data_IF_977835831532
#
_entry.id   IF_977835831532
#
_cell.length_a   1.000
_cell.length_b   1.000
_cell.length_c   1.000
_cell.angle_alpha   90.00
_cell.angle_beta   90.00
_cell.angle_gamma   90.00
#
_symmetry.space_group_name_H-M   'P 1'
#
loop_
_entity.id
_entity.type
_entity.pdbx_description
1 polymer ?
#
# COMPACT_ATOMS: atom_id res chain seq x y z
N UNK A 1 4.74 -13.37 -2.46
CA UNK A 1 5.13 -12.14 -1.43
C UNK A 1 4.56 -12.52 -0.37
N UNK A 2 5.29 -12.62 0.89
CA UNK A 2 4.77 -13.06 2.43
C UNK A 2 4.70 -11.58 3.19
N UNK A 3 3.56 -11.10 3.60
CA UNK A 3 3.91 -9.60 4.00
C UNK A 3 3.43 -9.46 5.44
N UNK A 4 2.98 -10.21 6.07
CA UNK A 4 2.80 -11.05 7.55
C UNK A 4 4.07 -12.10 7.77
N UNK A 5 4.51 -11.41 8.92
CA UNK A 5 5.70 -11.89 9.71
C UNK A 5 4.88 -13.19 10.94
N UNK A 6 5.32 -14.24 11.00
CA UNK A 6 5.04 -15.59 11.81
C UNK A 6 6.32 -15.39 12.81
N UNK A 7 6.02 -14.79 14.17
CA UNK A 7 7.10 -14.84 15.05
C UNK A 7 6.95 -15.74 15.85
N UNK A 8 7.44 -16.54 15.80
CA UNK A 8 7.80 -18.40 16.61
C UNK A 8 7.75 -18.47 17.74
N UNK A 9 7.79 -17.36 18.49
CA UNK A 9 8.26 -16.84 20.16
C UNK A 9 7.65 -15.83 20.99
N UNK A 10 6.55 -14.77 20.54
CA UNK A 10 5.90 -14.19 21.16
C UNK A 10 4.35 -13.90 20.49
N UNK A 11 3.47 -14.26 21.48
CA UNK A 11 1.82 -14.26 21.49
C UNK A 11 1.24 -13.26 20.63
N UNK A 12 1.88 -12.24 19.86
CA UNK A 12 1.57 -11.38 19.32
C UNK A 12 1.05 -11.83 17.97
N UNK A 13 0.13 -12.14 17.23
CA UNK A 13 -0.11 -12.50 15.81
C UNK A 13 -0.57 -10.94 15.18
N UNK A 14 0.05 -10.66 13.90
CA UNK A 14 -0.88 -9.58 13.80
C UNK A 14 -1.88 -9.50 12.97
N UNK A 15 -3.07 -8.46 13.37
CA UNK A 15 -4.14 -9.05 12.72
C UNK A 15 -4.67 -8.59 11.68
N UNK A 16 -3.85 -7.75 11.07
CA UNK A 16 -3.69 -6.52 10.21
C UNK A 16 -2.61 -5.95 9.55
N UNK A 17 -2.28 -4.72 8.42
CA UNK A 17 -1.91 -4.39 7.80
C UNK A 17 -2.35 -3.06 7.24
N UNK A 18 -2.30 -1.67 7.50
CA UNK A 18 -2.87 -0.59 7.16
C UNK A 18 -2.08 -0.41 5.97
N UNK A 19 -2.53 0.52 4.88
CA UNK A 19 -2.02 0.71 3.43
C UNK A 19 -2.70 1.64 3.06
N UNK A 20 -1.76 2.54 2.95
CA UNK A 20 -2.37 4.02 1.52
C UNK A 20 -2.45 3.59 0.71
N UNK A 21 -3.42 3.98 -0.37
CA UNK A 21 -3.43 3.97 -1.53
C UNK A 21 -3.44 5.36 -2.52
N UNK A 22 -2.60 5.88 -1.54
CA UNK A 22 -1.70 7.36 -1.93
C UNK A 22 -0.10 6.55 -2.54
N UNK A 23 0.41 7.30 -3.32
CA UNK A 23 1.98 7.05 -3.52
C UNK A 23 2.77 7.97 -2.63
N UNK A 24 3.70 7.29 -2.06
CA UNK A 24 4.75 8.03 -1.10
C UNK A 24 5.26 9.05 -1.66
N UNK A 25 5.29 9.21 -3.08
CA UNK A 25 5.95 10.41 -3.78
C UNK A 25 5.21 11.53 -4.11
N UNK A 26 4.00 10.92 -4.48
CA UNK A 26 3.91 12.61 -5.11
C UNK A 26 1.82 13.24 -4.20
N UNK A 27 1.62 11.82 -3.26
CA UNK A 27 0.68 12.20 -2.28
C UNK A 27 -0.70 11.98 -3.01
N UNK A 28 -0.47 11.55 -4.18
CA UNK A 28 -1.77 11.35 -5.51
C UNK A 28 -2.29 9.81 -5.16
N UNK A 29 -3.27 9.30 -5.71
CA UNK A 29 -3.72 7.96 -5.53
C UNK A 29 -3.01 6.71 -6.43
N UNK A 30 -2.55 6.08 -6.19
CA UNK A 30 -2.04 5.19 -7.32
C UNK A 30 -2.42 5.25 -8.42
N UNK A 31 -1.97 4.94 -9.64
CA UNK A 31 -2.40 4.74 -10.95
C UNK A 31 -2.39 3.31 -11.09
N UNK A 32 -0.81 2.97 -10.96
CA UNK A 32 -0.40 1.60 -11.56
C UNK A 32 0.58 0.88 -10.47
N UNK A 33 0.05 0.61 -9.78
CA UNK A 33 1.07 0.04 -8.25
C UNK A 33 2.19 -0.42 -8.59
N UNK A 34 3.30 -0.43 -8.10
CA UNK A 34 4.54 -0.75 -8.47
C UNK A 34 5.29 -1.35 -7.36
N UNK A 35 6.53 -2.30 -7.07
CA UNK A 35 7.15 -2.71 -6.09
C UNK A 35 8.46 -2.79 -6.96
N UNK A 36 9.86 -2.83 -5.85
CA UNK A 36 10.74 -3.78 -6.19
C UNK A 36 10.63 -5.34 -6.21
N UNK A 37 11.15 -6.09 -6.87
CA UNK A 37 11.01 -7.46 -6.50
C UNK A 37 11.57 -7.94 -4.92
N UNK A 38 12.63 -7.11 -4.66
CA UNK A 38 13.08 -7.40 -2.98
C UNK A 38 12.25 -7.23 -2.08
N UNK A 39 11.22 -6.19 -2.51
CA UNK A 39 10.20 -5.33 -1.31
C UNK A 39 9.50 -6.36 -0.67
N UNK A 40 9.84 -6.21 0.84
CA UNK A 40 8.88 -6.94 1.39
C UNK A 40 7.61 -6.17 2.24
N UNK A 41 7.22 -5.05 2.12
CA UNK A 41 6.17 -4.62 2.24
C UNK A 41 5.07 -4.62 1.24
N UNK A 42 3.69 -4.43 1.75
CA UNK A 42 2.39 -4.54 0.94
C UNK A 42 2.46 -3.23 0.17
N UNK A 43 3.04 -1.94 0.84
CA UNK A 43 2.63 -0.65 0.45
C UNK A 43 3.37 -0.38 -1.06
N UNK A 44 2.71 0.03 -1.90
CA UNK A 44 2.97 0.49 -2.83
C UNK A 44 3.55 2.00 -3.22
N UNK A 45 4.02 2.17 -4.57
CA UNK A 45 3.92 3.32 -5.43
C UNK A 45 3.98 3.45 -6.80
N UNK A 46 3.78 4.48 -7.24
CA UNK A 46 2.77 4.92 -8.48
C UNK A 46 4.32 4.62 -8.98
N UNK A 47 4.19 3.37 -10.41
CA UNK A 47 5.23 3.21 -11.34
C UNK A 47 6.12 4.82 -12.13
N UNK A 48 4.50 5.34 -12.57
CA UNK A 48 4.80 6.85 -14.06
C UNK A 48 5.72 7.75 -12.60
N UNK A 49 5.09 7.93 -11.35
CA UNK A 49 5.82 8.77 -10.51
C UNK A 49 7.64 8.45 -9.85
N UNK A 50 7.17 7.34 -10.07
CA UNK A 50 8.73 6.47 -9.51
C UNK A 50 9.63 6.67 -10.72
N UNK A 51 9.26 6.05 -11.72
CA UNK A 51 9.91 5.99 -13.19
C UNK A 51 10.77 8.07 -13.24
N UNK A 52 9.68 8.56 -12.84
CA UNK A 52 9.99 9.96 -12.97
C UNK A 52 11.41 10.64 -12.05
N UNK A 53 10.82 10.10 -11.43
CA UNK A 53 12.52 10.70 -10.16
C UNK A 53 13.23 10.22 -10.47
N UNK A 54 13.08 8.56 -10.87
CA UNK A 54 15.10 8.50 -10.94
C UNK A 54 15.37 8.70 -12.59
N UNK A 55 14.45 9.01 -13.46
CA UNK A 55 15.15 9.98 -14.33
C UNK A 55 16.27 11.50 -14.06
N UNK A 56 15.32 11.66 -12.96
CA UNK A 56 16.33 12.99 -12.31
C UNK A 56 16.77 12.76 -11.15
N UNK A 57 16.79 11.50 -10.26
CA UNK A 57 17.93 11.72 -9.50
C UNK A 57 19.18 10.29 -9.65
N UNK A 58 18.58 9.72 -10.70
CA UNK A 58 19.17 8.15 -10.63
C UNK A 58 19.37 7.27 -9.72
N UNK A 59 18.67 7.23 -8.09
CA UNK A 59 18.81 6.82 -7.01
C UNK A 59 18.64 5.38 -7.01
N UNK A 60 17.84 5.10 -7.70
CA UNK A 60 17.02 3.24 -7.84
C UNK A 60 16.56 3.01 -6.93
N UNK A 61 16.18 3.79 -5.38
CA UNK A 61 15.79 2.90 -4.46
C UNK A 61 14.11 2.97 -4.14
N UNK A 62 13.85 2.19 -3.22
CA UNK A 62 12.51 1.90 -2.75
C UNK A 62 11.93 3.29 -1.72
N UNK A 63 11.01 3.95 -2.49
CA UNK A 63 10.19 5.40 -1.30
C UNK A 63 10.12 4.79 -0.24
N UNK A 64 9.75 3.57 0.04
CA UNK A 64 8.98 2.73 1.08
C UNK A 64 10.28 2.22 2.42
N UNK A 65 10.53 0.97 1.70
CA UNK A 65 12.03 0.57 2.58
C UNK A 65 13.53 1.02 2.45
N UNK A 66 13.63 1.45 1.22
CA UNK A 66 14.81 2.32 1.44
C UNK A 66 16.26 1.04 0.14
N UNK A 67 15.60 0.12 -0.13
CA UNK A 67 15.88 -1.04 -0.87
C UNK A 67 15.98 -0.99 -2.02
N UNK A 68 17.66 -1.29 -2.72
CA UNK A 68 17.41 -1.46 -4.19
C UNK A 68 16.07 -2.16 -5.30
N UNK A 69 15.87 -1.13 -6.09
CA UNK A 69 14.67 -0.70 -6.70
C UNK A 69 14.44 -0.71 -8.58
N UNK A 70 15.89 -1.68 -9.14
CA UNK A 70 16.33 -1.40 -9.97
C UNK A 70 15.24 -1.66 -11.33
N UNK A 71 15.02 -0.99 -12.65
CA UNK A 71 14.56 -0.67 -13.71
C UNK A 71 13.53 -2.28 -13.67
N UNK A 72 14.87 -3.15 -13.69
CA UNK A 72 14.62 -4.52 -14.40
C UNK A 72 13.58 -5.55 -12.89
N UNK A 73 14.08 -4.80 -11.72
CA UNK A 73 13.29 -5.35 -11.04
C UNK A 73 11.85 -5.03 -10.17
N UNK A 74 11.82 -4.16 -11.13
CA UNK A 74 10.06 -3.41 -11.08
C UNK A 74 8.91 -4.22 -11.35
N UNK A 75 8.10 -4.48 -10.46
CA UNK A 75 6.93 -5.36 -10.75
C UNK A 75 5.68 -4.45 -10.18
N UNK A 76 4.46 -5.00 -11.17
CA UNK A 76 3.34 -4.08 -11.04
C UNK A 76 2.34 -5.01 -10.28
N UNK A 77 1.77 -4.80 -8.89
CA UNK A 77 1.38 -5.45 -8.18
C UNK A 77 -0.36 -5.63 -8.38
N UNK A 78 -1.01 -6.76 -8.85
CA UNK A 78 -1.78 -7.44 -9.31
C UNK A 78 -2.61 -6.90 -7.97
N UNK A 79 -2.76 -7.24 -7.13
CA UNK A 79 -3.19 -7.62 -5.95
C UNK A 79 -3.75 -6.13 -5.55
N UNK A 80 -2.90 -4.91 -5.37
CA UNK A 80 -3.34 -4.07 -5.04
C UNK A 80 -4.06 -3.00 -6.38
N UNK A 81 -3.37 -3.71 -7.23
CA UNK A 81 -4.19 -2.73 -8.35
C UNK A 81 -5.55 -3.51 -8.80
N UNK A 82 -6.15 -4.54 -8.11
CA UNK A 82 -7.08 -5.26 -8.09
C UNK A 82 -8.09 -4.08 -7.23
N UNK A 83 -7.98 -3.95 -5.95
CA UNK A 83 -8.02 -3.52 -4.82
C UNK A 83 -8.49 -2.03 -5.62
N UNK A 84 -7.57 -1.02 -6.57
CA UNK A 84 -7.68 0.10 -6.76
C UNK A 84 -8.76 0.46 -7.98
N UNK A 85 -8.61 -0.81 -8.57
CA UNK A 85 -9.94 -0.86 -9.58
C UNK A 85 -11.25 -1.50 -9.18
N UNK A 86 -11.57 -1.88 -8.53
CA UNK A 86 -12.54 -2.04 -7.85
C UNK A 86 -13.18 -0.82 -6.84
N UNK A 87 -12.70 0.14 -6.10
CA UNK A 87 -12.92 1.57 -5.27
C UNK A 87 -13.35 1.95 -6.78
N UNK A 88 -12.01 2.33 -8.27
CA UNK A 88 -12.66 3.35 -8.79
C UNK A 88 -14.03 3.13 -9.29
N UNK A 89 -14.35 1.73 -9.45
CA UNK A 89 -15.46 1.19 -10.48
C UNK A 89 -16.41 1.49 -9.68
N UNK A 90 -16.37 1.80 -8.27
CA UNK A 90 -17.55 1.50 -7.29
C UNK A 90 -17.42 3.18 -6.86
N UNK A 91 -16.62 4.18 -7.20
CA UNK A 91 -16.50 5.62 -7.30
C UNK A 91 -16.41 5.96 -5.27
N UNK A 92 -15.77 5.13 -4.90
CA UNK A 92 -15.46 5.31 -3.27
C UNK A 92 -14.33 6.16 -3.39
N UNK A 93 -14.44 7.23 -2.50
CA UNK A 93 -13.44 7.47 -1.76
C UNK A 93 -12.60 7.25 -0.47
N UNK A 94 -11.44 6.29 -0.83
CA UNK A 94 -11.21 5.08 -0.34
C UNK A 94 -9.89 5.50 0.44
N UNK A 95 -8.79 6.19 0.98
CA UNK A 95 -7.42 6.52 0.87
C UNK A 95 -6.67 5.24 1.57
N UNK A 96 -7.18 4.60 2.16
CA UNK A 96 -6.62 3.80 3.38
C UNK A 96 -7.76 2.45 3.50
N UNK A 97 -6.96 1.25 3.75
CA UNK A 97 -7.40 -0.18 3.52
C UNK A 97 -6.54 -0.61 4.99
N UNK A 98 -7.23 -1.79 5.16
CA UNK A 98 -6.92 -3.09 6.21
C UNK A 98 -6.73 -4.27 5.41
N UNK A 99 -5.47 -5.12 5.05
CA UNK A 99 -5.57 -6.48 5.04
C UNK A 99 -5.05 -7.19 5.98
N UNK A 100 -5.87 -7.98 5.99
CA UNK A 100 -6.11 -9.31 6.82
C UNK A 100 -4.64 -10.37 6.23
N UNK A 101 -4.62 -11.22 7.55
CA UNK A 101 -3.33 -12.28 7.00
C UNK A 101 -4.38 -13.65 5.81
N UNK A 102 -5.31 -13.41 6.15
CA UNK A 102 -6.41 -14.00 4.89
C UNK A 102 -6.14 -13.15 3.21
N UNK A 103 -5.78 -12.44 3.43
CA UNK A 103 -6.03 -11.35 1.96
C UNK A 103 -7.13 -10.63 1.71
N UNK A 104 -8.20 -10.67 3.30
CA UNK A 104 -9.51 -9.95 2.48
C UNK A 104 -8.45 -8.19 3.05
N UNK A 105 -9.63 -7.81 2.84
CA UNK A 105 -9.17 -6.28 2.48
C UNK A 105 -10.54 -5.15 3.42
N UNK A 106 -10.69 -4.24 4.08
CA UNK A 106 -11.43 -3.01 4.40
C UNK A 106 -11.21 -1.70 3.97
N UNK A 107 -12.01 -1.23 3.84
CA UNK A 107 -11.68 0.22 3.63
C UNK A 107 -11.97 1.07 4.75
N UNK A 108 -11.21 1.81 5.30
CA UNK A 108 -11.57 3.26 6.09
C UNK A 108 -12.23 4.15 5.17
N UNK A 109 -13.26 4.54 4.93
CA UNK A 109 -14.04 5.74 4.85
C UNK A 109 -14.04 6.98 5.72
N UNK A 110 -13.77 8.23 5.76
CA UNK A 110 -13.51 8.90 7.17
C UNK A 110 -14.93 9.48 7.75
N UNK A 111 -16.26 8.92 7.21
CA UNK A 111 -17.08 8.91 7.86
C UNK A 111 -17.29 7.95 9.37
N UNK A 112 -16.41 7.07 9.34
CA UNK A 112 -16.52 6.53 10.57
C UNK A 112 -15.69 6.98 11.90
N UNK A 113 -15.18 7.87 11.91
CA UNK A 113 -14.16 8.82 13.17
C UNK A 113 -15.46 9.63 13.85
N UNK A 114 -16.18 10.18 13.62
CA UNK A 114 -17.19 11.29 14.19
C UNK A 114 -18.22 10.45 14.97
N UNK A 115 -18.75 9.35 14.64
CA UNK A 115 -19.93 8.71 15.19
C UNK A 115 -19.39 8.13 16.42
N UNK A 116 -17.94 7.44 16.11
CA UNK A 116 -17.31 7.09 17.72
C UNK A 116 -16.80 7.83 18.77
N UNK A 117 -16.47 9.17 17.91
CA UNK A 117 -16.52 10.48 19.27
C UNK A 117 -17.15 11.07 19.85
N UNK A 118 -18.47 10.67 19.36
CA UNK A 118 -19.97 11.02 19.86
C UNK A 118 -20.81 9.74 20.42
N UNK A 119 -20.39 8.39 20.06
CA UNK A 119 -20.92 7.50 21.12
C UNK A 119 -19.99 7.36 22.42
N UNK A 120 -18.94 8.05 23.21
CA UNK A 120 -18.53 8.41 24.07
C UNK A 120 -18.88 9.08 24.98
N UNK A 121 -20.08 9.98 24.99
CA UNK A 121 -20.97 10.77 26.30
C UNK A 121 -21.89 10.03 26.06
#
# INVERSE_FOLDING_TARGET
KRWFQSNNDDSIQQTGILVSLKCPITFKRIQLPARGADCKHIQCFDLQSYLQLNCDRGTWRCPVCNNSAQLEGLEVDQYIWGILSGVNNNKMEVEEITIDPSANWKAHSRETDEEASLSSF
#
